data_IF_204193997891
#
_entry.id   IF_204193997891
#
_cell.length_a   1.000
_cell.length_b   1.000
_cell.length_c   1.000
_cell.angle_alpha   90.00
_cell.angle_beta   90.00
_cell.angle_gamma   90.00
#
_symmetry.space_group_name_H-M   'P 1'
#
loop_
_entity.id
_entity.type
_entity.pdbx_description
1 polymer ?
#
# COMPACT_ATOMS: atom_id res chain seq x y z
N UNK A 1 -5.06 -24.16 5.15
CA UNK A 1 -6.00 -23.34 5.05
C UNK A 1 -5.33 -21.34 5.24
N UNK A 2 -4.79 -21.07 4.42
CA UNK A 2 -4.71 -19.31 4.42
C UNK A 2 -5.95 -18.77 4.91
N UNK A 3 -5.80 -18.13 6.28
CA UNK A 3 -5.90 -17.13 6.95
C UNK A 3 -5.41 -15.86 5.71
N UNK A 4 -6.22 -15.49 4.96
CA UNK A 4 -5.97 -14.39 3.58
C UNK A 4 -6.45 -13.28 4.82
N UNK A 5 -5.46 -12.96 6.03
CA UNK A 5 -5.71 -11.29 6.30
C UNK A 5 -5.82 -10.43 5.65
N UNK A 6 -7.33 -9.36 5.48
CA UNK A 6 -7.89 -8.69 5.12
C UNK A 6 -7.14 -7.79 4.55
N UNK A 7 -6.02 -7.42 5.64
CA UNK A 7 -5.03 -6.11 5.72
C UNK A 7 -3.67 -6.23 4.66
N UNK A 8 -3.38 -7.89 4.70
CA UNK A 8 -2.05 -8.44 3.54
C UNK A 8 -2.91 -8.64 2.09
N UNK A 9 -4.01 -8.78 2.03
CA UNK A 9 -4.84 -8.69 0.65
C UNK A 9 -4.98 -6.70 0.31
N UNK A 10 -5.45 -6.07 1.24
CA UNK A 10 -5.41 -4.63 0.75
C UNK A 10 -3.96 -4.13 0.68
N UNK A 11 -3.01 -4.77 1.08
CA UNK A 11 -1.86 -3.75 1.07
C UNK A 11 -1.23 -4.65 -0.20
N UNK A 12 -1.90 -5.99 -0.75
CA UNK A 12 -1.39 -6.80 -2.05
C UNK A 12 -1.76 -5.36 -3.37
N UNK A 13 -2.74 -4.82 -3.01
CA UNK A 13 -3.79 -4.54 -4.16
C UNK A 13 -3.15 -2.91 -4.40
N UNK A 14 -2.80 -2.27 -2.85
CA UNK A 14 -2.53 -0.87 -2.97
C UNK A 14 -1.19 -0.92 -3.72
N UNK A 15 -0.09 -1.65 -3.44
CA UNK A 15 0.90 -1.79 -3.96
C UNK A 15 0.88 -2.21 -5.26
N UNK A 16 0.32 -2.64 -5.86
CA UNK A 16 -0.40 -2.82 -7.25
C UNK A 16 -0.61 -2.11 -8.16
N UNK A 17 -1.80 -1.09 -7.42
CA UNK A 17 -2.27 0.13 -8.06
C UNK A 17 -1.28 1.35 -7.51
N UNK A 18 -0.38 1.45 -7.06
CA UNK A 18 0.27 2.37 -6.49
C UNK A 18 1.76 2.15 -7.69
N UNK A 19 2.09 1.11 -8.51
CA UNK A 19 2.97 0.63 -8.99
C UNK A 19 2.56 0.66 -10.33
N UNK A 20 1.14 0.12 -11.09
CA UNK A 20 1.17 0.19 -12.17
C UNK A 20 0.47 2.20 -12.91
N UNK A 21 0.05 2.54 -11.64
CA UNK A 21 0.26 3.91 -11.25
C UNK A 21 1.67 4.62 -11.92
N UNK A 22 2.78 4.38 -11.01
CA UNK A 22 4.17 4.81 -11.00
C UNK A 22 4.78 4.54 -12.22
N UNK A 23 4.36 3.44 -13.00
CA UNK A 23 4.62 3.00 -14.26
C UNK A 23 4.20 3.67 -15.55
N UNK A 24 2.82 4.65 -15.21
CA UNK A 24 2.14 5.36 -16.24
C UNK A 24 0.62 4.00 -17.25
N UNK A 25 0.99 2.99 -16.29
CA UNK A 25 -0.29 2.05 -16.97
C UNK A 25 -1.52 2.28 -16.51
N UNK A 26 -1.53 2.89 -15.66
CA UNK A 26 -3.25 2.84 -14.90
C UNK A 26 -2.96 5.03 -14.84
N UNK A 27 -4.18 4.88 -15.22
CA UNK A 27 -3.99 6.97 -15.20
C UNK A 27 -4.76 6.64 -13.38
N UNK A 28 -3.58 8.40 -13.49
CA UNK A 28 -4.24 9.34 -11.83
C UNK A 28 -5.76 8.65 -11.81
N UNK A 29 -7.15 9.17 -12.23
CA UNK A 29 -8.08 9.60 -11.92
C UNK A 29 -8.57 7.48 -11.39
N UNK A 30 -8.49 6.68 -12.50
CA UNK A 30 -8.29 5.11 -11.81
C UNK A 30 -7.52 4.81 -11.04
N UNK A 31 -6.59 5.06 -10.61
CA UNK A 31 -5.52 5.02 -9.53
C UNK A 31 -5.63 5.56 -8.11
N UNK A 32 -6.35 6.55 -8.46
CA UNK A 32 -7.23 7.07 -6.74
C UNK A 32 -8.55 6.41 -6.56
N UNK A 33 -9.24 6.26 -7.72
CA UNK A 33 -10.65 5.36 -7.33
C UNK A 33 -10.48 4.26 -6.93
N UNK A 34 -9.59 3.35 -7.36
CA UNK A 34 -9.19 1.91 -7.22
C UNK A 34 -8.31 1.96 -5.79
N UNK A 35 -7.21 3.09 -5.03
CA UNK A 35 -6.87 3.16 -3.60
C UNK A 35 -7.82 3.50 -3.16
N UNK A 36 -8.80 4.13 -3.41
CA UNK A 36 -10.15 4.41 -2.44
C UNK A 36 -11.02 4.01 -1.93
N UNK A 37 -10.86 2.69 -3.01
CA UNK A 37 -11.99 1.55 -2.86
C UNK A 37 -11.48 0.18 -2.15
N UNK A 38 -10.00 0.26 -2.32
CA UNK A 38 -9.01 -0.34 -1.62
C UNK A 38 -8.86 0.27 0.38
N UNK A 39 -8.88 1.51 0.36
CA UNK A 39 -8.93 1.81 2.00
C UNK A 39 -10.55 1.96 2.69
N UNK A 40 -11.90 2.03 1.45
CA UNK A 40 -13.09 1.96 1.51
C UNK A 40 -13.44 0.15 2.35
N UNK A 41 -12.80 -0.40 1.48
CA UNK A 41 -13.40 -1.76 1.83
C UNK A 41 -11.95 -2.47 3.07
N UNK A 42 -11.02 -1.73 3.25
CA UNK A 42 -10.14 -2.39 4.38
C UNK A 42 -10.33 -1.92 5.33
N UNK A 43 -10.85 -2.76 6.70
CA UNK A 43 -11.05 -2.86 7.94
C UNK A 43 -9.73 -3.13 8.95
N UNK A 44 -9.71 -1.63 9.30
CA UNK A 44 -8.22 -2.34 10.58
C UNK A 44 -8.48 -3.14 11.17
N UNK A 45 -7.82 -4.38 11.26
CA UNK A 45 -7.81 -5.37 12.26
C UNK A 45 -7.24 -5.29 13.49
N UNK A 46 -7.33 -6.65 14.52
CA UNK A 46 -6.55 -6.65 15.35
C UNK A 46 -4.69 -7.26 15.21
N UNK A 47 -3.84 -6.67 15.04
CA UNK A 47 -3.28 -7.76 14.35
C UNK A 47 -2.29 -8.24 15.25
N UNK A 48 -2.05 -9.78 14.39
CA UNK A 48 -1.61 -10.82 15.78
C UNK A 48 -0.20 -10.91 15.57
N UNK A 49 0.57 -10.60 14.48
CA UNK A 49 2.27 -10.63 14.12
C UNK A 49 2.90 -9.40 13.62
N UNK A 50 3.78 -9.27 13.27
CA UNK A 50 4.67 -8.12 13.43
C UNK A 50 4.19 -7.58 11.94
N UNK A 51 4.52 -9.13 10.61
CA UNK A 51 3.93 -8.71 9.69
C UNK A 51 2.55 -8.01 9.50
N UNK A 52 1.29 -8.48 10.12
CA UNK A 52 0.37 -7.92 10.31
C UNK A 52 0.16 -6.28 10.75
N UNK A 53 1.27 -5.69 11.66
CA UNK A 53 1.41 -4.39 12.45
C UNK A 53 1.74 -3.59 11.33
N UNK A 54 2.96 -4.13 10.53
CA UNK A 54 3.55 -3.03 9.71
C UNK A 54 2.90 -3.20 8.29
N UNK A 55 1.59 -4.05 8.18
CA UNK A 55 1.03 -4.07 7.19
C UNK A 55 -0.34 -3.01 7.60
N UNK A 56 -1.21 -3.10 8.77
CA UNK A 56 -2.35 -1.89 9.04
C UNK A 56 -1.10 -0.37 9.92
N UNK A 57 -0.18 -0.32 9.71
CA UNK A 57 0.60 0.43 9.87
C UNK A 57 0.96 1.14 8.11
N UNK A 58 1.25 0.52 7.59
CA UNK A 58 1.89 1.28 6.19
C UNK A 58 0.12 1.77 5.62
N UNK A 59 -1.00 0.63 5.67
CA UNK A 59 -2.36 0.68 5.07
C UNK A 59 -2.71 2.69 5.46
N UNK A 60 -2.65 2.58 7.25
CA UNK A 60 -3.02 3.79 7.88
C UNK A 60 -2.52 4.77 7.08
N UNK A 61 -0.64 4.44 7.53
CA UNK A 61 -0.21 5.71 6.39
C UNK A 61 -0.56 6.69 4.92
N UNK A 62 -0.44 5.48 4.35
CA UNK A 62 -1.18 5.43 3.23
C UNK A 62 -2.51 5.86 2.93
N UNK A 63 -3.67 5.79 3.51
CA UNK A 63 -4.96 6.14 3.77
C UNK A 63 -4.67 8.06 4.37
N UNK A 64 -3.88 7.76 5.51
CA UNK A 64 -3.52 9.66 5.81
C UNK A 64 -3.13 10.15 4.48
N UNK A 65 -1.63 9.85 4.30
CA UNK A 65 -1.33 10.66 3.11
C UNK A 65 -2.41 10.81 1.79
N UNK A 66 -3.37 9.99 1.24
CA UNK A 66 -4.13 9.74 0.33
C UNK A 66 -5.53 10.87 0.77
N UNK A 67 -5.59 10.73 2.09
CA UNK A 67 -7.03 12.09 2.66
C UNK A 67 -6.39 13.14 2.32
N UNK A 68 -4.89 13.67 3.06
CA UNK A 68 -4.80 14.85 2.94
C UNK A 68 -3.98 15.28 1.57
N UNK A 69 -3.88 14.10 0.64
CA UNK A 69 -3.89 14.61 -1.08
C UNK A 69 -5.36 14.86 -1.71
N UNK A 70 -6.50 14.40 -1.15
CA UNK A 70 -7.40 14.73 -1.57
C UNK A 70 -8.07 15.85 -0.75
N UNK A 71 -7.45 16.49 0.13
CA UNK A 71 -7.61 17.90 0.62
C UNK A 71 -6.93 18.86 0.35
N UNK A 72 -6.05 18.69 0.29
CA UNK A 72 -5.37 19.66 -0.72
C UNK A 72 -5.25 19.75 -2.64
N UNK A 73 -5.27 18.71 -2.98
CA UNK A 73 -5.47 19.07 -4.50
C UNK A 73 -4.28 18.66 -4.83
N UNK A 74 -3.12 18.30 -4.45
CA UNK A 74 -1.89 18.68 -4.49
C UNK A 74 -1.57 17.78 -5.93
N UNK A 75 0.28 17.40 -6.47
CA UNK A 75 0.41 16.77 -7.22
C UNK A 75 0.36 14.90 -7.30
N UNK A 76 -0.39 14.70 -8.36
CA UNK A 76 -0.71 13.10 -8.39
C UNK A 76 0.52 12.13 -8.35
N UNK A 77 1.70 13.01 -8.74
CA UNK A 77 3.32 11.84 -8.68
C UNK A 77 3.89 11.99 -7.73
N UNK A 78 3.13 13.23 -6.90
CA UNK A 78 4.10 13.41 -5.52
C UNK A 78 3.33 12.29 -4.81
N UNK A 79 1.93 12.11 -4.65
CA UNK A 79 0.95 11.46 -4.24
C UNK A 79 1.87 9.80 -4.49
N UNK A 80 1.84 10.02 -5.49
CA UNK A 80 2.17 8.02 -5.84
C UNK A 80 4.07 7.72 -5.53
N UNK A 81 4.35 8.44 -5.17
CA UNK A 81 6.16 8.80 -5.04
C UNK A 81 5.42 8.23 -3.53
N UNK A 82 4.77 9.26 -2.84
CA UNK A 82 4.65 8.83 -1.21
C UNK A 82 4.02 7.48 -0.95
N UNK A 83 2.89 7.10 -1.51
CA UNK A 83 2.50 6.02 -1.81
C UNK A 83 3.15 4.21 -1.91
N UNK A 84 3.91 4.51 -2.66
CA UNK A 84 5.01 3.85 -3.16
C UNK A 84 6.00 3.51 -1.91
N UNK A 85 6.50 4.46 -1.10
CA UNK A 85 7.26 4.25 -0.10
C UNK A 85 6.62 3.89 1.39
N UNK A 86 5.30 4.03 1.46
CA UNK A 86 4.58 3.94 2.67
C UNK A 86 4.40 2.69 2.65
N UNK A 87 4.09 2.41 1.49
CA UNK A 87 3.40 0.67 1.43
C UNK A 87 4.29 -0.13 0.72
N UNK A 88 5.57 0.41 0.82
CA UNK A 88 6.90 -0.73 1.15
C UNK A 88 7.46 -1.57 2.48
N UNK A 89 7.16 -2.18 2.45
CA UNK A 89 7.66 -2.87 3.74
C UNK A 89 9.24 -3.33 4.38
N UNK A 90 9.78 -2.55 3.07
CA UNK A 90 11.30 -3.16 3.22
C UNK A 90 12.06 -2.00 3.71
N UNK A 91 11.38 -0.68 3.48
CA UNK A 91 11.64 0.42 5.33
C UNK A 91 12.01 -0.12 6.17
N UNK A 92 11.23 -0.76 6.57
CA UNK A 92 10.82 -0.81 8.05
C UNK A 92 11.44 -2.35 8.18
N UNK A 93 12.36 -2.81 7.77
CA UNK A 93 13.60 -4.23 7.79
C UNK A 93 13.26 -5.53 7.36
N UNK A 94 11.39 -5.04 7.40
CA UNK A 94 10.61 -6.34 7.01
C UNK A 94 10.98 -7.07 5.91
N UNK A 95 11.56 -8.34 5.80
CA UNK A 95 11.71 -8.75 4.52
C UNK A 95 10.79 -9.98 4.13
N UNK A 96 9.61 -10.49 4.88
CA UNK A 96 8.70 -11.22 5.11
C UNK A 96 8.26 -11.47 3.37
N UNK A 97 7.82 -12.51 2.70
CA UNK A 97 8.23 -12.72 1.21
C UNK A 97 6.50 -12.52 1.39
N UNK A 98 5.49 -12.04 1.87
CA UNK A 98 4.32 -12.56 1.55
C UNK A 98 3.86 -11.28 1.81
N UNK A 99 4.28 -9.94 2.70
CA UNK A 99 4.34 -9.26 2.39
C UNK A 99 5.36 -8.14 1.41
N UNK A 100 6.46 -8.74 0.69
CA UNK A 100 7.31 -8.23 -0.12
C UNK A 100 7.49 -8.37 -1.49
N UNK A 101 6.24 -8.53 -1.60
CA UNK A 101 6.50 -8.78 -3.24
C UNK A 101 6.95 -8.52 -4.77
N UNK A 102 6.98 -7.19 -4.04
CA UNK A 102 7.70 -6.51 -5.17
C UNK A 102 9.22 -5.74 -4.47
N UNK A 103 9.99 -6.27 -3.74
CA UNK A 103 11.34 -6.18 -3.67
C UNK A 103 11.94 -6.57 -4.20
N UNK A 104 12.98 -6.33 -5.09
CA UNK A 104 14.30 -7.08 -5.85
C UNK A 104 14.82 -8.33 -4.77
N UNK A 105 14.47 -9.18 -4.81
CA UNK A 105 14.56 -10.07 -3.95
C UNK A 105 16.31 -10.18 -3.98
N UNK A 106 16.98 -9.33 -2.79
CA UNK A 106 18.21 -9.36 -2.58
C UNK A 106 19.42 -10.85 -2.02
N UNK A 107 19.46 -11.50 -3.06
CA UNK A 107 20.47 -12.38 -3.06
C UNK A 107 21.66 -12.06 -2.70
N UNK A 108 22.48 -12.24 -1.83
CA UNK A 108 23.43 -12.60 -1.23
C UNK A 108 23.61 -12.79 0.35
#
# INVERSE_FOLDING_TARGET
MESSNPSVTALQQAQDITSRWSDGELGAEEAQQALKAVFDNWQPGVPTTEAEHVTEAALSGARIAFQDWLQRGENCEELVTQLRWILDPSKDGVTDPQLNVYAPQRSE
#
